data_IF_410851497047
#
_entry.id   IF_410851497047
#
_cell.length_a   1.000
_cell.length_b   1.000
_cell.length_c   1.000
_cell.angle_alpha   90.00
_cell.angle_beta   90.00
_cell.angle_gamma   90.00
#
_symmetry.space_group_name_H-M   'P 1'
#
loop_
_entity.id
_entity.type
_entity.pdbx_description
1 polymer ?
#
# COMPACT_ATOMS: atom_id res chain seq x y z
N UNK A 1 -2.25 3.28 2.55
CA UNK A 1 -1.68 3.92 2.32
C UNK A 1 -1.31 4.67 0.33
N UNK A 2 -1.65 5.11 -0.50
CA UNK A 2 -1.09 4.97 -1.73
C UNK A 2 -0.93 6.09 -1.77
N UNK A 3 0.16 6.01 -2.66
CA UNK A 3 1.07 7.75 -2.92
C UNK A 3 1.46 7.53 -4.72
N UNK A 4 1.26 8.75 -5.61
CA UNK A 4 1.59 8.95 -6.82
C UNK A 4 2.99 8.69 -7.00
N UNK A 5 3.69 7.85 -8.20
CA UNK A 5 4.62 8.33 -8.19
C UNK A 5 5.00 9.29 -9.53
N UNK A 6 6.35 9.69 -9.97
CA UNK A 6 6.63 10.89 -10.75
C UNK A 6 5.91 9.98 -12.06
N UNK A 7 6.47 8.61 -12.05
CA UNK A 7 6.20 7.95 -13.68
C UNK A 7 4.88 7.78 -13.68
N UNK A 8 3.90 8.52 -13.10
CA UNK A 8 2.20 7.90 -13.36
C UNK A 8 1.70 6.63 -12.61
N UNK A 9 2.25 6.25 -11.80
CA UNK A 9 2.36 4.88 -11.33
C UNK A 9 1.68 5.29 -9.57
N UNK A 10 1.33 4.22 -9.27
CA UNK A 10 0.63 4.24 -7.65
C UNK A 10 1.58 3.06 -6.49
N UNK A 11 1.55 3.74 -5.98
CA UNK A 11 2.67 2.84 -4.95
C UNK A 11 1.65 2.69 -3.32
N UNK A 12 1.54 1.39 -3.27
CA UNK A 12 0.67 1.05 -1.89
C UNK A 12 1.77 0.44 -0.93
N UNK A 13 2.05 1.47 0.30
CA UNK A 13 2.18 1.66 1.92
C UNK A 13 1.41 0.76 2.35
N UNK A 14 2.07 -0.14 3.68
CA UNK A 14 1.61 0.08 4.86
C UNK A 14 1.00 0.97 5.66
N UNK A 15 0.17 0.69 6.38
CA UNK A 15 -0.45 1.77 7.15
C UNK A 15 0.42 2.32 8.70
N UNK A 16 1.31 1.22 8.42
CA UNK A 16 1.78 0.94 10.44
C UNK A 16 4.12 1.21 9.96
N UNK A 17 4.48 2.04 10.68
CA UNK A 17 5.66 2.00 10.08
C UNK A 17 7.04 0.61 11.17
N UNK A 18 7.47 0.08 9.85
CA UNK A 18 8.50 -0.69 10.94
C UNK A 18 9.12 0.40 12.15
N UNK A 19 8.79 -0.85 13.25
CA UNK A 19 9.56 -0.10 14.53
C UNK A 19 10.88 -0.25 14.21
N UNK A 20 11.55 -0.80 13.58
CA UNK A 20 13.06 -1.27 13.11
C UNK A 20 13.78 0.13 12.46
N UNK A 21 12.90 0.53 11.36
CA UNK A 21 13.80 1.35 10.54
C UNK A 21 12.56 2.58 10.44
N UNK A 22 11.28 3.00 10.98
CA UNK A 22 10.61 3.92 10.85
C UNK A 22 10.45 3.53 9.82
N UNK A 23 10.05 3.25 8.48
CA UNK A 23 9.80 2.93 7.25
C UNK A 23 8.66 2.42 6.72
N UNK A 24 7.61 2.79 6.27
CA UNK A 24 6.21 2.24 5.91
C UNK A 24 7.03 0.64 4.83
N UNK A 25 6.33 -0.04 4.69
CA UNK A 25 6.25 -1.61 4.13
C UNK A 25 5.96 -1.18 2.70
N UNK A 26 6.40 -1.82 1.48
CA UNK A 26 5.94 -1.00 0.38
C UNK A 26 5.16 -2.48 -0.11
N UNK A 27 3.82 -2.40 -0.31
CA UNK A 27 3.27 -3.39 -0.61
C UNK A 27 2.56 -4.01 -2.16
N UNK A 28 3.46 -3.03 -2.89
CA UNK A 28 3.45 -3.21 -4.24
C UNK A 28 3.27 -1.97 -5.16
N UNK A 29 3.79 -1.43 -6.14
CA UNK A 29 3.30 -0.97 -7.14
C UNK A 29 2.41 -1.70 -8.70
N UNK A 30 1.55 -0.26 -8.36
CA UNK A 30 0.20 -0.50 -9.35
C UNK A 30 0.57 0.54 -10.43
N UNK A 31 -0.33 0.16 -11.80
CA UNK A 31 -0.33 1.05 -12.80
C UNK A 31 -1.27 1.89 -12.77
N UNK A 32 -2.67 1.64 -11.96
CA UNK A 32 -3.79 2.67 -11.39
C UNK A 32 -4.34 2.70 -9.98
N UNK A 33 -4.82 4.01 -9.88
CA UNK A 33 -5.31 4.27 -8.33
C UNK A 33 -6.32 2.83 -8.01
N UNK A 34 -6.78 2.45 -9.12
CA UNK A 34 -7.94 1.87 -8.73
C UNK A 34 -7.43 0.64 -8.31
N UNK A 35 -6.33 -0.10 -9.07
CA UNK A 35 -5.58 -1.20 -8.76
C UNK A 35 -4.69 -1.11 -7.54
N UNK A 36 -4.17 -0.39 -7.14
CA UNK A 36 -4.09 -0.16 -5.61
C UNK A 36 -4.72 0.30 -5.01
N UNK A 37 -6.16 0.87 -4.76
CA UNK A 37 -7.43 0.55 -3.90
C UNK A 37 -7.73 -0.56 -3.62
N UNK A 38 -7.94 -1.25 -4.61
CA UNK A 38 -8.68 -2.92 -4.00
C UNK A 38 -7.64 -3.85 -3.80
N UNK A 39 -5.87 -3.47 -4.07
CA UNK A 39 -5.76 -4.13 -3.53
C UNK A 39 -5.03 -3.70 -1.80
N UNK A 40 -5.07 -2.46 -1.49
CA UNK A 40 -5.52 -1.98 -0.32
C UNK A 40 -6.65 -3.04 0.77
N UNK A 41 -7.49 -2.40 0.10
CA UNK A 41 -9.03 -2.94 0.43
C UNK A 41 -8.80 -4.43 1.04
N UNK A 42 -7.81 -5.25 -0.47
CA UNK A 42 -7.80 -6.49 0.59
C UNK A 42 -7.08 -7.11 1.37
N UNK A 43 -5.73 -6.16 1.63
CA UNK A 43 -5.26 -6.42 2.76
C UNK A 43 -5.78 -5.97 4.01
N UNK A 44 -6.44 -5.11 4.32
CA UNK A 44 -7.14 -4.73 5.21
C UNK A 44 -8.17 -5.76 5.71
N UNK A 45 -8.94 -6.40 4.55
CA UNK A 45 -9.49 -7.58 4.98
C UNK A 45 -9.02 -8.49 5.91
N UNK A 46 -7.65 -8.95 4.87
CA UNK A 46 -6.66 -9.64 5.60
C UNK A 46 -6.10 -9.58 7.38
N UNK A 47 -6.32 -8.67 7.23
CA UNK A 47 -5.53 -8.05 8.92
C UNK A 47 -7.13 -8.10 9.46
N UNK A 48 -8.15 -7.78 9.39
CA UNK A 48 -9.44 -7.70 10.34
C UNK A 48 -9.90 -9.36 10.57
N UNK A 49 -9.65 -10.18 9.39
CA UNK A 49 -10.25 -11.92 9.87
C UNK A 49 -8.73 -12.15 10.32
N UNK A 50 -7.63 -11.88 10.57
CA UNK A 50 -6.58 -12.68 10.83
C UNK A 50 -5.80 -12.35 12.32
#
# INVERSE_FOLDING_TARGET
MIRKLTSGKYRLYSRKADAKTGKRRNLGTFGSRAAAERHERAVQFFKRHG
#
